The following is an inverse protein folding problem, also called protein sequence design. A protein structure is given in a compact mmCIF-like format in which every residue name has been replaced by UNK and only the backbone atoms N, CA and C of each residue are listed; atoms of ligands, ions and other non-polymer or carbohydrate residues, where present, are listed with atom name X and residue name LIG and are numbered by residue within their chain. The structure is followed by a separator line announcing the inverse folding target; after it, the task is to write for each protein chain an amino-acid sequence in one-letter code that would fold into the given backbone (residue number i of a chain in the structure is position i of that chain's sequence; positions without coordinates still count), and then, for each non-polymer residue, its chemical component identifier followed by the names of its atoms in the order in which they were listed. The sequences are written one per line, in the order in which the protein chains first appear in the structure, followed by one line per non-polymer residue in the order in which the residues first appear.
data_IF_830215457493
#
_entry.id   IF_830215457493
#
_cell.length_a   1.000
_cell.length_b   1.000
_cell.length_c   1.000
_cell.angle_alpha   90.00
_cell.angle_beta   90.00
_cell.angle_gamma   90.00
#
_symmetry.space_group_name_H-M   'P 1'
#
loop_
_entity.id
_entity.type
_entity.pdbx_description
1 polymer ?
#
# COMPACT_ATOMS: atom_id res chain seq x y z
N UNK A 1 -1.51 -6.59 20.44
CA UNK A 1 -2.17 -7.17 20.57
C UNK A 1 -2.78 -7.57 21.98
N UNK A 2 -4.11 -6.89 22.47
CA UNK A 2 -4.28 -7.12 23.96
C UNK A 2 -4.10 -8.52 24.05
N UNK A 3 -3.65 -8.98 25.52
CA UNK A 3 -2.70 -10.38 25.99
C UNK A 3 -4.08 -11.00 26.84
N UNK A 4 -5.23 -10.31 27.07
CA UNK A 4 -6.26 -10.71 27.76
C UNK A 4 -7.23 -11.37 26.61
N UNK A 5 -6.76 -11.07 25.38
CA UNK A 5 -8.29 -12.08 24.28
C UNK A 5 -7.60 -13.55 24.04
N UNK A 6 -8.49 -14.18 23.70
CA UNK A 6 -8.46 -15.74 23.68
C UNK A 6 -7.41 -15.79 22.23
N UNK A 7 -7.06 -16.66 22.14
CA UNK A 7 -5.97 -16.70 21.62
C UNK A 7 -6.54 -16.79 19.64
N UNK A 8 -7.73 -17.01 19.71
CA UNK A 8 -8.41 -16.91 18.79
C UNK A 8 -8.90 -15.40 18.01
N UNK A 9 -8.71 -14.50 18.74
CA UNK A 9 -9.61 -13.54 18.86
C UNK A 9 -7.64 -12.49 18.86
N UNK A 10 -6.06 -12.95 19.31
CA UNK A 10 -5.04 -12.50 19.49
C UNK A 10 -5.08 -11.89 17.58
N UNK A 11 -5.76 -11.87 16.83
CA UNK A 11 -4.99 -11.99 15.38
C UNK A 11 -5.51 -10.14 14.73
N UNK A 12 -4.78 -9.86 13.91
CA UNK A 12 -5.65 -8.66 13.21
C UNK A 12 -6.99 -9.25 12.59
N UNK A 13 -7.60 -7.87 12.43
CA UNK A 13 -9.09 -7.83 12.23
C UNK A 13 -9.21 -8.84 10.67
N UNK A 14 -8.17 -7.83 9.91
CA UNK A 14 -7.86 -8.61 8.73
C UNK A 14 -6.12 -8.77 8.02
N UNK A 15 -5.74 -9.38 7.53
CA UNK A 15 -4.22 -9.59 6.87
C UNK A 15 -4.05 -7.69 6.32
N UNK A 16 -4.69 -7.34 5.66
CA UNK A 16 -4.81 -5.65 4.79
C UNK A 16 -4.75 -4.97 6.07
N UNK A 17 -5.00 -5.27 7.05
CA UNK A 17 -5.23 -3.79 8.38
C UNK A 17 -3.48 -4.11 8.90
N UNK A 18 -2.96 -4.84 8.91
CA UNK A 18 -1.49 -4.96 8.96
C UNK A 18 -0.51 -3.65 8.21
N UNK A 19 -0.99 -4.38 6.77
CA UNK A 19 -0.95 -3.41 5.27
C UNK A 19 -1.06 -2.12 5.76
N UNK A 20 -2.12 -1.66 5.71
CA UNK A 20 -2.73 0.05 5.97
C UNK A 20 -1.68 0.51 7.50
N UNK A 21 -1.50 -0.22 7.90
CA UNK A 21 -0.65 0.55 9.59
C UNK A 21 0.67 0.58 9.05
N UNK A 22 1.24 -0.21 7.99
CA UNK A 22 2.63 0.09 7.64
C UNK A 22 3.07 1.15 6.44
N UNK A 23 1.97 0.68 5.60
CA UNK A 23 1.71 2.07 4.20
C UNK A 23 1.11 3.54 4.90
N UNK A 24 0.43 3.15 5.93
CA UNK A 24 0.18 4.95 6.69
C UNK A 24 1.04 5.16 7.25
N UNK A 25 2.57 4.93 8.16
CA UNK A 25 3.49 5.20 8.44
C UNK A 25 4.33 5.45 7.16
N UNK A 26 4.96 4.50 6.46
CA UNK A 26 5.44 4.48 5.17
C UNK A 26 5.10 6.11 4.47
N UNK A 27 4.36 6.44 4.52
CA UNK A 27 3.84 7.53 3.67
C UNK A 27 4.75 8.73 4.41
N UNK A 28 5.09 8.62 5.81
CA UNK A 28 5.56 9.50 6.36
C UNK A 28 7.15 10.07 6.09
N UNK A 29 7.45 8.81 5.68
CA UNK A 29 8.89 9.18 5.50
C UNK A 29 9.62 10.37 4.09
N UNK A 30 8.51 10.13 3.41
CA UNK A 30 8.27 11.00 2.35
C UNK A 30 7.11 12.51 2.40
N UNK A 31 6.78 12.49 3.54
CA UNK A 31 5.71 14.00 4.16
C UNK A 31 7.17 14.79 4.81
N UNK A 32 6.81 16.52 3.75
CA UNK A 32 7.34 17.47 3.88
C UNK A 32 7.44 18.10 5.48
N UNK A 33 6.46 17.85 6.46
CA UNK A 33 6.42 18.25 7.51
C UNK A 33 7.22 17.11 8.21
N UNK A 34 6.84 15.72 8.17
CA UNK A 34 7.18 14.93 8.75
C UNK A 34 9.14 14.98 8.63
N UNK A 35 9.47 14.79 7.51
CA UNK A 35 10.58 15.61 7.05
C UNK A 35 11.81 16.52 7.61
N UNK A 36 10.66 17.37 7.71
CA UNK A 36 11.29 18.88 8.52
C UNK A 36 11.35 18.61 9.52
N UNK A 37 10.46 18.01 10.73
CA UNK A 37 10.71 17.69 12.15
C UNK A 37 11.87 16.77 12.59
N UNK A 38 11.97 15.57 11.76
CA UNK A 38 12.90 14.69 11.58
C UNK A 38 14.34 15.01 11.51
N UNK A 39 14.46 15.68 10.47
CA UNK A 39 15.32 15.96 9.61
C UNK A 39 16.21 17.56 9.61
N UNK A 40 15.64 18.03 11.12
CA UNK A 40 15.79 19.42 11.14
C UNK A 40 15.87 20.14 10.14
N UNK A 41 15.17 20.29 8.93
CA UNK A 41 15.26 21.36 7.48
C UNK A 41 14.85 22.28 7.74
N UNK A 42 15.17 23.16 7.13
CA UNK A 42 14.31 24.90 7.09
C UNK A 42 12.72 24.57 5.99
N UNK A 43 12.41 25.85 6.47
CA UNK A 43 10.96 25.85 5.69
C UNK A 43 11.24 26.04 3.89
N UNK A 44 12.27 26.55 3.61
CA UNK A 44 12.76 26.87 2.11
C UNK A 44 12.97 25.30 1.91
N UNK A 45 13.96 24.75 2.61
CA UNK A 45 14.64 23.11 2.25
C UNK A 45 12.98 22.35 1.89
N UNK A 46 12.06 22.76 3.39
CA UNK A 46 10.82 21.58 3.01
C UNK A 46 9.98 22.14 1.66
N UNK A 47 9.99 23.02 1.38
CA UNK A 47 9.30 23.88 0.31
C UNK A 47 9.57 23.81 -0.77
N UNK A 48 10.65 23.09 -1.30
CA UNK A 48 11.37 22.96 -1.92
C UNK A 48 11.39 21.31 -2.43
N UNK A 49 11.22 20.54 -1.44
CA UNK A 49 10.67 18.42 -1.84
C UNK A 49 9.19 18.97 -1.42
N UNK A 50 8.24 19.47 -0.88
CA UNK A 50 7.03 18.89 -0.67
C UNK A 50 6.11 18.51 -2.14
N UNK A 51 6.01 19.28 -3.22
CA UNK A 51 5.39 19.41 -3.85
C UNK A 51 6.36 17.92 -4.94
N UNK A 52 7.17 17.37 -5.07
CA UNK A 52 8.03 16.09 -5.43
C UNK A 52 7.39 15.13 -4.60
N UNK A 53 7.29 15.30 -3.62
CA UNK A 53 6.83 14.15 -2.86
C UNK A 53 5.50 14.22 -2.74
N UNK A 54 4.57 14.73 -3.08
CA UNK A 54 2.84 14.75 -3.11
C UNK A 54 3.03 14.09 -4.13
N UNK A 55 3.47 14.48 -5.46
CA UNK A 55 3.35 13.78 -6.56
C UNK A 55 4.12 12.30 -6.54
N UNK A 56 4.97 12.04 -5.66
CA UNK A 56 5.36 10.68 -5.49
C UNK A 56 4.74 9.85 -4.63
N UNK A 57 4.42 10.58 -3.74
CA UNK A 57 2.84 9.46 -2.89
C UNK A 57 1.73 8.79 -4.29
N UNK A 58 1.58 10.54 -5.17
CA UNK A 58 0.57 9.96 -6.15
C UNK A 58 0.33 9.41 -7.10
N UNK A 59 1.53 9.08 -7.52
CA UNK A 59 2.13 8.29 -8.61
C UNK A 59 2.24 6.72 -7.96
N UNK A 60 2.98 6.76 -6.83
CA UNK A 60 3.48 5.45 -6.15
C UNK A 60 1.67 4.95 -5.91
N UNK A 61 0.82 5.43 -5.75
CA UNK A 61 -0.82 4.42 -5.71
C UNK A 61 -1.30 4.24 -7.00
N UNK A 62 -1.73 5.13 -7.62
CA UNK A 62 -1.84 4.77 -9.34
C UNK A 62 -1.36 3.74 -9.81
N UNK A 63 0.21 3.57 -9.72
CA UNK A 63 1.32 2.70 -10.10
C UNK A 63 0.94 1.25 -9.59
N UNK A 64 0.65 1.43 -8.25
CA UNK A 64 0.47 0.32 -7.05
C UNK A 64 -0.80 -0.46 -7.63
N UNK A 65 -2.18 0.73 -8.21
CA UNK A 65 -2.97 0.00 -8.15
C UNK A 65 -3.38 -0.89 -9.45
N UNK A 66 -2.72 -0.21 -10.67
CA UNK A 66 -2.90 -0.71 -12.27
C UNK A 66 -2.04 -2.33 -11.68
N UNK A 67 -0.95 -2.38 -10.87
CA UNK A 67 0.17 -3.54 -10.75
C UNK A 67 -1.11 -4.54 -9.89
N UNK A 68 -1.58 -4.14 -8.90
CA UNK A 68 -2.33 -5.00 -8.23
C UNK A 68 -3.73 -5.78 -8.86
N UNK A 69 -4.30 -4.47 -10.02
CA UNK A 69 -5.07 -5.49 -11.12
C UNK A 69 -4.97 -6.94 -11.47
N UNK A 70 -3.61 -6.73 -12.20
CA UNK A 70 -2.57 -7.36 -13.01
C UNK A 70 -2.76 -8.78 -12.20
N UNK A 71 -1.81 -8.46 -11.46
CA UNK A 71 -1.69 -9.80 -10.27
C UNK A 71 -2.67 -10.67 -9.71
N UNK A 72 -3.66 -9.99 -8.79
CA UNK A 72 -5.03 -10.45 -8.61
C UNK A 72 -5.72 -11.02 -9.40
N UNK A 73 -5.66 -10.72 -10.97
CA UNK A 73 -6.73 -11.05 -12.00
C UNK A 73 -5.91 -12.40 -12.40
N UNK A 74 -4.35 -11.99 -12.72
CA UNK A 74 -4.14 -13.02 -13.33
C UNK A 74 -3.89 -14.56 -12.27
N UNK A 75 -3.72 -14.27 -10.90
CA UNK A 75 -4.22 -15.36 -9.80
C UNK A 75 -4.81 -15.98 -9.95
N UNK A 76 -6.27 -15.20 -9.96
CA UNK A 76 -7.89 -16.12 -10.08
C UNK A 76 -8.11 -16.62 -11.43
N UNK A 77 -7.61 -16.19 -12.55
CA UNK A 77 -7.62 -16.97 -13.60
C UNK A 77 -6.61 -18.15 -13.84
N UNK A 78 -5.38 -18.00 -13.41
CA UNK A 78 -4.74 -19.10 -13.02
C UNK A 78 -5.25 -20.27 -12.34
N UNK A 79 -6.06 -19.90 -11.34
CA UNK A 79 -6.52 -20.82 -10.14
C UNK A 79 -7.70 -21.55 -11.17
N UNK A 80 -8.86 -20.79 -12.15
CA UNK A 80 -9.64 -21.09 -12.37
C UNK A 80 -9.59 -21.96 -13.66
N UNK A 81 -8.07 -21.85 -14.38
CA UNK A 81 -7.60 -22.52 -15.38
C UNK A 81 -6.18 -22.96 -15.77
N UNK A 82 -5.61 -23.74 -14.78
CA UNK A 82 -3.97 -23.87 -14.75
C UNK A 82 -3.27 -23.68 -16.46
N UNK A 83 -3.99 -24.91 -17.10
CA UNK A 83 -3.68 -25.31 -18.27
C UNK A 83 -3.72 -24.35 -19.77
N UNK A 84 -4.64 -23.13 -19.62
CA UNK A 84 -4.11 -22.24 -20.06
C UNK A 84 -3.31 -21.90 -20.99
N UNK A 85 -2.91 -20.26 -21.84
CA UNK A 85 -1.75 -19.66 -22.16
C UNK A 85 -1.46 -18.31 -21.01
N UNK A 86 -1.00 -18.98 -20.30
CA UNK A 86 -0.35 -17.90 -18.83
C UNK A 86 0.25 -17.36 -19.53
N UNK A 87 1.06 -17.31 -20.12
CA UNK A 87 2.39 -16.47 -20.91
C UNK A 87 1.09 -15.22 -21.77
N UNK A 88 0.35 -15.74 -22.41
CA UNK A 88 -0.61 -14.78 -22.95
C UNK A 88 -1.14 -14.31 -21.94
N UNK A 89 -2.19 -14.41 -21.26
CA UNK A 89 -2.88 -14.03 -19.98
C UNK A 89 -2.16 -13.11 -19.42
N UNK A 90 -1.31 -13.30 -19.00
CA UNK A 90 -0.16 -12.16 -18.12
C UNK A 90 -0.36 -11.08 -18.98
N UNK A 91 0.50 -10.92 -20.48
CA UNK A 91 0.74 -10.20 -21.34
C UNK A 91 -0.85 -9.19 -21.63
N UNK A 92 -1.65 -9.98 -21.83
CA UNK A 92 -3.16 -9.31 -21.97
C UNK A 92 -3.43 -7.93 -21.09
N UNK A 93 -3.61 -8.96 -19.42
CA UNK A 93 -3.78 -8.20 -18.24
C UNK A 93 -2.43 -7.41 -18.25
N UNK A 94 -1.09 -7.21 -18.34
CA UNK A 94 -0.23 -6.06 -18.10
C UNK A 94 -0.56 -5.05 -19.24
N UNK A 95 -0.95 -5.73 -20.79
CA UNK A 95 -1.31 -4.34 -21.37
C UNK A 95 -2.66 -3.60 -20.89
N UNK A 96 -3.82 -4.42 -20.46
CA UNK A 96 -4.98 -3.57 -20.16
C UNK A 96 -4.97 -2.90 -19.10
N UNK A 97 -4.19 -3.29 -18.02
CA UNK A 97 -4.26 -2.43 -16.59
C UNK A 97 -3.28 -1.57 -16.69
N UNK A 98 -1.74 -1.72 -17.51
CA UNK A 98 -0.49 -1.18 -17.30
C UNK A 98 -0.40 0.04 -18.45
N UNK A 99 -1.13 -0.43 -19.82
CA UNK A 99 -0.84 0.28 -21.27
C UNK A 99 0.55 -0.04 -21.41
N UNK A 100 1.42 -1.25 -20.61
CA UNK A 100 2.12 -1.23 -21.50
C UNK A 100 2.26 -2.60 -22.72
N UNK A 101 2.77 -2.14 -23.86
CA UNK A 101 3.11 -3.32 -24.95
C UNK A 101 4.18 -4.49 -24.86
N UNK A 102 3.83 -5.31 -25.11
CA UNK A 102 4.93 -6.49 -24.92
C UNK A 102 5.91 -6.07 -25.97
N UNK A 103 7.38 -6.71 -26.04
CA UNK A 103 7.98 -6.66 -27.30
C UNK A 103 7.64 -7.67 -28.56
N UNK A 104 7.95 -7.66 -29.19
CA UNK A 104 6.64 -8.51 -30.47
C UNK A 104 7.90 -9.57 -30.35
N UNK A 105 6.91 -10.62 -30.62
CA UNK A 105 7.60 -12.15 -30.37
C UNK A 105 7.45 -12.68 -29.39
N UNK A 106 7.66 -11.91 -28.05
CA UNK A 106 8.15 -11.95 -26.68
C UNK A 106 6.98 -13.71 -26.29
N UNK A 107 7.07 -14.28 -25.82
CA UNK A 107 7.08 -15.72 -25.37
C UNK A 107 7.33 -16.33 -24.13
N UNK A 108 7.63 -15.75 -22.78
CA UNK A 108 8.31 -15.93 -21.75
C UNK A 108 7.44 -15.57 -20.61
N UNK A 109 8.00 -16.74 -19.05
CA UNK A 109 6.94 -17.07 -18.24
C UNK A 109 6.96 -15.25 -17.42
N UNK A 110 6.93 -14.34 -17.83
CA UNK A 110 7.43 -13.19 -17.21
C UNK A 110 6.69 -12.90 -16.05
N UNK A 111 5.22 -13.48 -15.44
CA UNK A 111 4.82 -13.64 -14.18
C UNK A 111 6.05 -14.32 -12.70
N UNK A 112 6.49 -15.08 -13.43
CA UNK A 112 7.85 -16.03 -12.38
C UNK A 112 8.48 -15.04 -12.15
N UNK A 113 8.41 -13.19 -12.61
CA UNK A 113 9.64 -12.60 -11.44
C UNK A 113 8.93 -11.87 -10.39
N UNK A 114 7.32 -11.84 -10.61
CA UNK A 114 6.63 -11.58 -9.31
C UNK A 114 7.17 -12.38 -8.19
N UNK A 115 7.85 -12.05 -7.48
CA UNK A 115 8.11 -13.39 -6.22
C UNK A 115 7.00 -13.62 -4.77
N UNK A 116 5.62 -12.30 -5.14
CA UNK A 116 4.57 -12.90 -4.59
C UNK A 116 3.57 -13.89 -4.96
N UNK A 117 3.71 -14.24 -6.41
CA UNK A 117 3.11 -15.40 -7.33
C UNK A 117 3.31 -16.77 -6.23
N UNK A 118 4.35 -16.58 -6.28
CA UNK A 118 5.52 -17.78 -5.65
C UNK A 118 5.30 -17.77 -3.95
N UNK A 119 5.67 -17.19 -3.17
CA UNK A 119 5.92 -16.54 -2.07
C UNK A 119 4.71 -16.29 -1.26
N UNK A 120 3.15 -16.18 -1.72
CA UNK A 120 2.28 -15.35 -1.15
C UNK A 120 0.92 -15.39 -1.94
N UNK A 121 0.47 -16.35 -2.30
CA UNK A 121 -0.69 -16.58 -3.23
C UNK A 121 -1.29 -15.68 -2.82
N UNK A 122 -2.51 -15.22 -3.71
CA UNK A 122 -3.59 -14.92 -2.99
C UNK A 122 -3.79 -13.45 -2.11
N UNK A 123 -1.95 -12.79 -1.87
CA UNK A 123 -1.81 -12.03 -0.94
C UNK A 123 -2.17 -10.49 -1.44
N UNK A 124 -1.39 -10.29 -2.71
CA UNK A 124 -1.29 -9.00 -3.44
C UNK A 124 -2.36 -7.76 -3.25
N UNK A 125 -3.90 -8.34 -3.40
CA UNK A 125 -4.67 -7.27 -3.28
C UNK A 125 -5.01 -6.65 -1.86
N UNK A 126 -4.09 -6.93 -0.64
CA UNK A 126 -4.36 -6.80 0.58
C UNK A 126 -3.48 -5.65 0.90
N UNK A 127 -2.29 -5.47 -0.29
CA UNK A 127 -1.71 -3.79 -0.71
C UNK A 127 -2.39 -2.30 -0.98
N UNK A 128 -3.74 -3.14 -1.84
CA UNK A 128 -4.37 -2.00 -2.42
C UNK A 128 -5.45 -1.61 -1.59
N UNK A 129 -6.55 -2.69 -0.60
CA UNK A 129 -6.97 -2.12 0.42
C UNK A 129 -6.48 -2.02 1.79
N UNK A 130 -5.25 -2.14 2.29
CA UNK A 130 -4.28 -0.92 2.69
C UNK A 130 -4.12 0.21 2.84
N UNK A 131 -4.18 0.55 1.17
CA UNK A 131 -4.04 1.92 1.11
C UNK A 131 -5.30 3.26 0.86
N UNK A 132 -6.24 1.95 0.33
CA UNK A 132 -7.62 2.40 1.19
C UNK A 132 -7.63 3.22 2.35
N UNK A 133 -7.73 2.05 3.25
CA UNK A 133 -8.04 1.98 4.59
C UNK A 133 -6.97 3.27 5.32
N UNK A 134 -5.75 3.05 4.92
CA UNK A 134 -4.60 3.81 5.23
C UNK A 134 -4.87 5.96 5.22
N UNK A 135 -5.37 5.85 3.58
CA UNK A 135 -5.75 7.15 3.51
C UNK A 135 -7.23 7.83 4.48
N UNK A 136 -8.19 6.25 4.65
CA UNK A 136 -9.30 6.80 5.22
C UNK A 136 -8.91 7.02 6.84
N UNK A 137 -7.70 6.52 7.05
CA UNK A 137 -7.04 6.82 8.05
C UNK A 137 -6.83 8.00 8.83
N UNK A 138 -5.82 8.78 7.10
CA UNK A 138 -5.50 9.97 7.14
C UNK A 138 -6.24 11.10 7.90
N UNK A 139 -7.27 10.99 6.66
CA UNK A 139 -8.36 11.84 6.63
C UNK A 139 -8.78 11.87 7.88
N UNK A 140 -9.07 11.09 8.98
CA UNK A 140 -9.58 11.11 10.47
C UNK A 140 -8.76 11.27 11.14
N UNK A 141 -7.67 11.44 11.21
CA UNK A 141 -6.43 12.18 11.48
C UNK A 141 -5.85 13.45 11.31
N UNK A 142 -6.29 14.00 9.95
CA UNK A 142 -6.39 15.85 9.69
C UNK A 142 -7.48 16.27 10.44
N UNK A 143 -8.81 15.75 10.82
CA UNK A 143 -9.68 15.99 11.18
C UNK A 143 -9.30 16.53 13.04
N UNK A 144 -8.38 16.04 13.70
CA UNK A 144 -7.83 15.69 14.88
C UNK A 144 -6.66 16.79 15.03
N UNK A 145 -5.61 16.74 14.51
CA UNK A 145 -4.33 17.19 14.12
C UNK A 145 -4.03 18.49 13.73
N UNK A 146 -5.26 19.20 12.93
CA UNK A 146 -5.17 21.08 12.19
C UNK A 146 -4.16 20.79 11.21
N UNK A 147 -4.39 20.29 10.51
CA UNK A 147 -3.54 19.96 9.21
C UNK A 147 -2.18 19.75 9.31
N UNK A 148 -1.42 19.58 10.04
CA UNK A 148 0.17 19.19 10.65
C UNK A 148 0.16 17.41 10.62
N UNK A 149 0.61 16.84 9.45
CA UNK A 149 0.61 15.47 9.58
C UNK A 149 2.16 14.92 9.72
N UNK A 150 3.08 15.56 9.99
CA UNK A 150 4.38 15.21 10.78
C UNK A 150 4.29 13.90 11.91
N UNK A 151 2.71 14.50 12.77
CA UNK A 151 2.45 13.21 13.49
C UNK A 151 3.66 13.29 14.80
N UNK A 152 4.60 13.74 14.54
CA UNK A 152 5.56 13.85 15.99
C UNK A 152 4.91 14.56 17.34
N UNK A 153 5.43 13.80 17.99
CA UNK A 153 4.53 14.40 19.42
C UNK A 153 3.32 14.40 19.78
N UNK A 154 2.52 13.88 18.61
CA UNK A 154 1.08 13.62 18.58
C UNK A 154 0.16 12.76 19.27
N UNK A 155 -0.01 12.68 20.98
CA UNK A 155 -0.11 11.79 21.25
C UNK A 155 -1.43 11.38 21.33
N UNK A 156 -2.55 12.46 21.03
CA UNK A 156 -3.81 12.09 20.87
C UNK A 156 -3.79 10.86 19.62
N UNK A 157 -2.92 11.26 18.54
CA UNK A 157 -3.27 10.56 17.45
C UNK A 157 -3.00 8.78 17.70
N UNK A 158 -1.72 9.16 18.47
CA UNK A 158 -1.52 7.69 18.61
C UNK A 158 -2.05 6.75 19.81
N UNK A 159 -2.91 7.47 20.87
CA UNK A 159 -3.88 7.28 21.27
C UNK A 159 -5.12 6.64 20.99
N UNK A 160 -5.82 7.68 19.50
CA UNK A 160 -6.57 6.60 18.44
C UNK A 160 -6.18 5.79 17.94
N UNK A 161 -4.71 5.80 16.95
CA UNK A 161 -4.46 4.48 16.24
C UNK A 161 -4.28 3.23 17.84
N UNK A 162 -3.91 2.98 19.17
CA UNK A 162 -4.77 2.15 19.64
C UNK A 162 -5.69 1.99 20.14
N UNK A 163 -6.96 2.74 20.39
CA UNK A 163 -8.50 3.13 20.51
C UNK A 163 -9.13 2.04 19.16
N UNK A 164 -8.32 2.58 18.32
CA UNK A 164 -9.20 1.91 16.84
C UNK A 164 -8.70 0.77 16.17
N UNK A 165 -7.25 0.73 16.02
CA UNK A 165 -6.69 -0.36 15.43
C UNK A 165 -6.63 -1.40 16.20
N UNK A 166 -5.35 -1.21 17.48
CA UNK A 166 -4.81 -2.11 17.86
C UNK A 166 -5.82 -2.73 19.17
N UNK A 167 -6.56 -2.35 19.82
CA UNK A 167 -8.13 -2.67 20.69
C UNK A 167 -8.97 -3.33 19.64
N UNK A 168 -9.36 -4.50 20.82
CA UNK A 168 -11.03 -5.04 20.20
C UNK A 168 -11.76 -3.99 20.23
#
# INVERSE_FOLDING_TARGET
MDQNLPYLLSDPAHTFTTEAVAQFFQELSVNGEWMQEILNITDEQKNKIQTSSEYLIAFDKIIFAQRAQVIRRFEKELYANPEQDLNKLWRDLVSEYQGLTPPAGRNSPDRATKIHIATSPCYYHNYLLGYILSQQRRGKIQEISSENMSLVGAKQVGKRFIDTVFSP
#
